data_IF_623112774631
#
_entry.id   IF_623112774631
#
_cell.length_a   1.000
_cell.length_b   1.000
_cell.length_c   1.000
_cell.angle_alpha   90.00
_cell.angle_beta   90.00
_cell.angle_gamma   90.00
#
_symmetry.space_group_name_H-M   'P 1'
#
loop_
_entity.id
_entity.type
_entity.pdbx_description
1 polymer ?
#
# COMPACT_ATOMS: atom_id res chain seq x y z
N UNK A 1 -29.12 -12.80 15.07
CA UNK A 1 -28.32 -11.90 15.85
C UNK A 1 -27.03 -12.65 15.87
N UNK A 2 -25.86 -13.55 15.18
CA UNK A 2 -24.84 -14.51 15.30
C UNK A 2 -23.77 -14.38 14.45
N UNK A 3 -23.14 -13.42 13.67
CA UNK A 3 -22.23 -13.33 13.44
C UNK A 3 -21.13 -11.76 13.13
N UNK A 4 -22.50 -10.75 13.45
CA UNK A 4 -22.15 -9.89 13.10
C UNK A 4 -21.37 -9.00 13.97
N UNK A 5 -21.21 -9.70 15.88
CA UNK A 5 -20.46 -9.12 16.77
C UNK A 5 -19.01 -9.46 16.48
N UNK A 6 -19.04 -11.26 15.55
CA UNK A 6 -17.14 -11.38 15.75
C UNK A 6 -16.32 -10.80 15.06
N UNK A 7 -16.54 -10.51 14.45
CA UNK A 7 -15.65 -9.90 13.14
C UNK A 7 -15.53 -8.24 13.46
N UNK A 8 -16.04 -7.59 14.25
CA UNK A 8 -15.85 -6.53 14.82
C UNK A 8 -14.24 -6.66 16.29
N UNK A 9 -14.41 -7.82 16.48
CA UNK A 9 -13.27 -7.97 17.41
C UNK A 9 -12.67 -8.98 17.50
N UNK A 10 -12.10 -9.05 16.08
CA UNK A 10 -10.86 -9.48 15.29
C UNK A 10 -9.59 -8.23 14.62
N UNK A 11 -10.85 -7.67 14.35
CA UNK A 11 -10.34 -6.80 13.66
C UNK A 11 -9.75 -5.62 14.92
N UNK A 12 -10.60 -5.53 16.18
CA UNK A 12 -10.01 -4.57 17.17
C UNK A 12 -8.94 -5.12 17.86
N UNK A 13 -9.04 -6.89 17.93
CA UNK A 13 -7.92 -7.25 18.73
C UNK A 13 -6.41 -7.60 17.99
N UNK A 14 -6.27 -7.31 16.26
CA UNK A 14 -5.30 -6.50 16.29
C UNK A 14 -4.67 -5.58 15.69
N UNK A 15 -5.91 -4.72 16.06
CA UNK A 15 -5.15 -3.12 16.66
C UNK A 15 -4.72 -3.00 17.83
N UNK A 16 -4.98 -3.90 18.70
CA UNK A 16 -5.02 -3.47 21.01
C UNK A 16 -3.89 -3.96 20.60
N UNK A 17 -3.09 -5.39 19.82
CA UNK A 17 -1.85 -6.27 19.90
C UNK A 17 -0.27 -5.02 19.87
N UNK A 18 -0.96 -4.30 18.81
CA UNK A 18 0.51 -3.63 18.27
C UNK A 18 0.85 -2.29 19.22
N UNK A 19 -0.05 -2.00 20.08
CA UNK A 19 0.31 -0.54 21.01
C UNK A 19 1.56 -0.81 22.37
N UNK A 20 2.17 -1.61 21.96
CA UNK A 20 2.62 -2.29 23.04
C UNK A 20 4.54 -1.60 23.21
N UNK A 21 5.00 -1.50 21.93
CA UNK A 21 6.63 -1.49 21.35
C UNK A 21 6.73 -0.65 20.71
N UNK A 22 5.84 0.73 20.10
CA UNK A 22 6.37 0.91 19.53
C UNK A 22 6.65 3.30 19.92
N UNK A 23 7.50 2.52 21.11
CA UNK A 23 7.64 4.15 21.96
C UNK A 23 8.81 4.70 21.70
N UNK A 24 9.87 4.50 21.07
CA UNK A 24 11.00 5.37 20.69
C UNK A 24 11.63 5.31 19.79
N UNK A 25 11.65 4.45 18.78
CA UNK A 25 12.61 4.65 17.42
C UNK A 25 11.85 5.37 16.05
N UNK A 26 10.40 5.72 16.13
CA UNK A 26 10.15 6.58 15.17
C UNK A 26 10.22 8.03 14.76
N UNK A 27 11.39 8.42 15.80
CA UNK A 27 11.78 9.91 15.47
C UNK A 27 13.88 9.17 14.96
N UNK A 28 14.16 8.70 15.18
CA UNK A 28 15.39 8.28 14.67
C UNK A 28 15.09 8.21 13.02
N UNK A 29 14.56 7.28 12.93
CA UNK A 29 13.70 6.75 11.30
C UNK A 29 13.21 7.50 10.30
N UNK A 30 12.50 8.51 10.98
CA UNK A 30 12.00 9.89 10.14
C UNK A 30 13.18 10.85 9.58
N UNK A 31 14.45 10.33 10.25
CA UNK A 31 15.71 10.99 9.89
C UNK A 31 15.72 10.07 8.80
N UNK A 32 16.49 9.00 8.88
CA UNK A 32 16.66 7.74 7.77
C UNK A 32 15.71 7.49 7.17
N UNK A 33 14.92 7.32 6.72
CA UNK A 33 13.43 7.13 5.90
C UNK A 33 12.20 7.99 5.85
N UNK A 34 12.17 9.01 5.69
CA UNK A 34 11.09 10.49 5.91
C UNK A 34 10.26 9.98 4.54
N UNK A 35 11.24 9.88 3.48
CA UNK A 35 10.23 9.63 2.10
C UNK A 35 9.49 8.45 1.89
N UNK A 36 9.71 7.38 2.73
CA UNK A 36 8.83 5.56 2.91
C UNK A 36 8.08 5.95 4.00
N UNK A 37 8.34 6.32 5.36
CA UNK A 37 7.52 6.49 5.57
C UNK A 37 5.96 6.38 6.10
N UNK A 38 5.86 7.50 4.92
CA UNK A 38 4.55 7.77 5.06
C UNK A 38 3.60 6.65 3.71
N UNK A 39 4.59 6.15 3.11
CA UNK A 39 3.92 5.47 1.84
C UNK A 39 5.11 4.59 1.28
N UNK A 40 5.13 3.14 0.86
CA UNK A 40 6.07 3.02 0.53
C UNK A 40 6.13 2.66 -1.16
N UNK A 41 5.71 3.11 -2.21
CA UNK A 41 5.42 3.05 -3.51
C UNK A 41 5.30 2.14 -3.93
N UNK A 42 4.93 0.84 -2.94
CA UNK A 42 4.58 -0.25 -3.45
C UNK A 42 3.46 -0.90 -3.86
N UNK A 43 3.31 -2.26 -4.88
CA UNK A 43 1.86 -2.49 -5.12
C UNK A 43 0.54 -2.40 -3.81
N UNK A 44 -0.55 -1.85 -4.10
CA UNK A 44 -1.62 -1.38 -3.39
C UNK A 44 -1.42 -0.01 -2.53
N UNK A 45 -0.49 0.24 -3.16
CA UNK A 45 -0.06 1.75 -2.37
C UNK A 45 -1.38 3.23 -2.72
N UNK A 46 -2.30 3.15 -2.18
CA UNK A 46 -3.36 4.22 -2.53
C UNK A 46 -4.29 3.49 -3.32
N UNK A 47 -3.79 2.52 -4.19
CA UNK A 47 -4.92 1.85 -5.25
C UNK A 47 -4.84 0.66 -4.94
N UNK A 48 -6.09 -0.19 -5.22
CA UNK A 48 -6.28 -1.53 -5.49
C UNK A 48 -5.64 -2.15 -6.40
N UNK A 49 -4.87 -3.47 -6.00
CA UNK A 49 -4.50 -4.64 -6.49
C UNK A 49 -5.60 -5.94 -6.13
N UNK A 50 -6.04 -6.45 -7.46
CA UNK A 50 -6.80 -7.67 -6.81
C UNK A 50 -5.47 -9.12 -7.28
N UNK A 51 -5.82 -10.22 -6.62
CA UNK A 51 -5.03 -11.39 -6.60
C UNK A 51 -4.64 -11.99 -8.39
N UNK A 52 -5.40 -11.24 -9.24
CA UNK A 52 -5.28 -11.30 -10.46
C UNK A 52 -3.65 -10.82 -11.05
N UNK A 53 -3.71 -9.60 -10.21
CA UNK A 53 -2.80 -8.38 -10.57
C UNK A 53 -3.59 -6.98 -11.38
N UNK A 54 -4.58 -7.25 -11.25
CA UNK A 54 -5.34 -5.97 -12.17
C UNK A 54 -5.37 -5.04 -11.06
N UNK A 55 -5.01 -3.89 -11.47
CA UNK A 55 -4.94 -2.64 -10.94
C UNK A 55 -6.67 -1.58 -11.05
N UNK A 56 -7.21 -1.08 -9.71
CA UNK A 56 -8.34 -0.39 -9.81
C UNK A 56 -8.90 -0.09 -8.75
N UNK A 57 -9.94 -0.41 -8.30
CA UNK A 57 -10.79 -0.42 -6.71
C UNK A 57 -10.78 -2.02 -6.60
N UNK A 58 -10.62 -3.45 -7.39
CA UNK A 58 -11.27 -4.19 -6.94
C UNK A 58 -9.76 -4.78 -5.90
N UNK A 59 -9.93 -5.34 -4.90
CA UNK A 59 -8.62 -6.02 -4.32
C UNK A 59 -7.91 -5.03 -2.89
N UNK A 60 -7.03 -5.35 -2.89
CA UNK A 60 -6.14 -4.77 -1.52
C UNK A 60 -5.48 -3.67 -1.56
N UNK A 61 -5.75 -2.73 -0.72
CA UNK A 61 -4.68 -1.46 -0.77
C UNK A 61 -4.03 -1.77 0.68
N UNK A 62 -2.84 -1.00 0.39
CA UNK A 62 -1.72 -0.88 1.47
C UNK A 62 -1.59 0.92 1.41
N UNK A 63 -0.79 1.11 2.96
CA UNK A 63 -0.15 2.04 3.20
C UNK A 63 1.34 1.57 2.78
N UNK A 64 2.03 1.05 3.65
CA UNK A 64 3.44 1.08 4.01
C UNK A 64 3.74 -0.40 3.49
N UNK A 65 3.08 -1.29 3.91
CA UNK A 65 3.60 -2.65 3.55
C UNK A 65 3.06 -3.39 2.04
N UNK A 66 4.30 -4.16 1.89
CA UNK A 66 4.16 -4.80 0.56
C UNK A 66 2.77 -5.69 0.67
N UNK A 67 2.24 -5.83 -0.76
CA UNK A 67 1.19 -7.13 -0.56
C UNK A 67 1.71 -8.42 -1.28
N UNK A 68 0.93 -9.29 -1.08
CA UNK A 68 1.20 -10.37 -1.66
C UNK A 68 0.43 -10.14 -3.39
N UNK A 69 -0.29 -9.31 -3.51
CA UNK A 69 -0.86 -9.30 -5.00
C UNK A 69 0.25 -8.16 -5.74
N UNK A 70 1.09 -8.54 -6.71
CA UNK A 70 1.40 -7.07 -7.88
C UNK A 70 0.51 -7.62 -9.14
N UNK A 71 0.60 -6.07 -9.52
CA UNK A 71 0.21 -5.93 -11.09
C UNK A 71 1.04 -6.71 -12.28
N UNK A 72 -0.01 -7.17 -12.81
CA UNK A 72 0.01 -7.98 -14.01
C UNK A 72 0.32 -7.29 -15.71
N UNK A 73 0.89 -7.75 -16.34
CA UNK A 73 0.94 -6.88 -17.60
C UNK A 73 -0.37 -5.84 -18.04
N UNK A 74 0.52 -4.97 -18.20
CA UNK A 74 -0.57 -3.38 -19.10
C UNK A 74 -1.45 -2.93 -17.76
N UNK A 75 -1.03 -3.33 -16.59
CA UNK A 75 -1.11 -2.78 -15.47
C UNK A 75 -0.78 -1.86 -15.22
N UNK A 76 -1.11 -0.21 -14.71
CA UNK A 76 -0.33 0.74 -14.49
C UNK A 76 -0.67 1.86 -13.25
N UNK A 77 -0.18 2.10 -12.99
CA UNK A 77 -0.62 3.19 -11.66
C UNK A 77 0.50 4.38 -11.49
N UNK A 78 -0.05 6.11 -11.42
CA UNK A 78 0.34 6.92 -10.63
C UNK A 78 -0.44 7.90 -9.61
N UNK A 79 0.79 7.70 -8.62
CA UNK A 79 0.33 8.41 -7.55
C UNK A 79 1.25 9.52 -6.93
N UNK A 80 0.69 10.24 -6.37
CA UNK A 80 0.88 11.49 -5.26
C UNK A 80 1.07 11.48 -4.07
N UNK A 81 1.66 11.26 -3.32
CA UNK A 81 1.50 11.25 -1.67
C UNK A 81 2.02 12.32 -1.05
N UNK A 82 1.66 12.86 0.43
CA UNK A 82 2.10 13.94 0.87
C UNK A 82 2.00 13.91 2.45
N UNK A 83 3.01 13.72 3.53
CA UNK A 83 2.89 13.27 3.94
C UNK A 83 3.71 14.43 5.04
N UNK A 84 2.58 14.79 6.38
CA UNK A 84 2.93 15.71 7.25
C UNK A 84 3.71 15.24 8.71
N UNK A 85 4.79 16.05 8.89
CA UNK A 85 5.37 16.01 10.19
C UNK A 85 4.67 16.48 11.18
N UNK A 86 4.07 17.40 11.27
CA UNK A 86 3.85 18.26 12.44
C UNK A 86 1.59 17.92 12.17
N UNK A 87 0.97 17.40 13.46
CA UNK A 87 0.16 17.56 13.51
C UNK A 87 -1.63 18.25 12.55
N UNK A 88 -1.01 18.68 11.57
CA UNK A 88 -1.77 19.16 10.64
C UNK A 88 -1.88 18.38 8.82
N UNK A 89 -2.76 18.89 8.47
CA UNK A 89 -2.89 18.33 6.95
C UNK A 89 -1.70 19.19 6.21
N UNK A 90 -0.61 19.08 5.34
CA UNK A 90 -0.42 19.76 4.28
C UNK A 90 0.27 19.15 3.29
N UNK A 91 0.25 19.14 1.93
CA UNK A 91 0.21 19.10 0.61
C UNK A 91 1.42 19.75 0.04
N UNK A 92 2.65 18.90 0.13
CA UNK A 92 3.80 20.07 -0.54
C UNK A 92 5.03 18.69 -1.43
N UNK A 93 5.80 18.45 -1.96
CA UNK A 93 6.49 17.51 -2.68
C UNK A 93 7.88 17.29 -1.66
N UNK A 94 8.49 18.82 -0.97
CA UNK A 94 9.61 18.69 -0.13
C UNK A 94 9.54 20.20 0.83
N UNK A 95 9.89 20.08 1.95
CA UNK A 95 9.76 20.83 3.17
C UNK A 95 10.31 20.82 4.55
N UNK A 96 9.96 21.51 5.33
CA UNK A 96 10.79 21.02 6.69
C UNK A 96 9.72 20.43 7.97
N UNK A 97 8.13 20.64 7.23
CA UNK A 97 6.66 20.27 7.80
C UNK A 97 6.09 18.79 6.64
N UNK A 98 6.40 18.99 5.68
CA UNK A 98 5.72 18.04 4.35
C UNK A 98 6.97 16.91 3.95
N UNK A 99 6.75 16.20 3.42
CA UNK A 99 7.57 15.20 2.88
C UNK A 99 6.38 14.66 1.52
N UNK A 100 6.60 14.29 0.27
CA UNK A 100 5.86 14.37 -0.62
C UNK A 100 6.78 13.37 -1.62
N UNK A 101 5.94 12.15 -1.84
CA UNK A 101 6.37 11.05 -3.15
C UNK A 101 5.69 11.10 -4.38
N UNK A 102 6.51 10.67 -5.34
CA UNK A 102 5.56 11.05 -7.09
C UNK A 102 5.78 9.78 -7.33
N UNK A 103 5.38 8.72 -7.54
CA UNK A 103 5.62 6.97 -7.51
C UNK A 103 4.65 6.78 -8.90
N UNK A 104 5.38 5.95 -10.13
CA UNK A 104 4.86 5.80 -10.88
C UNK A 104 5.15 4.09 -10.91
N UNK A 105 4.26 3.16 -11.40
CA UNK A 105 4.14 1.81 -11.24
C UNK A 105 3.72 1.21 -13.16
N UNK A 106 4.51 -0.04 -13.37
CA UNK A 106 4.20 -0.73 -14.66
C UNK A 106 4.34 -1.93 -14.56
N UNK A 107 3.13 -2.47 -14.52
CA UNK A 107 2.78 -4.33 -14.17
C UNK A 107 3.65 -4.85 -15.72
N UNK A 108 3.94 -6.33 -15.43
CA UNK A 108 4.23 -7.16 -16.05
C UNK A 108 4.03 -8.21 -15.98
N UNK A 109 3.81 -9.12 -17.10
CA UNK A 109 3.59 -10.98 -16.58
C UNK A 109 2.78 -11.13 -16.82
N UNK A 110 2.18 -12.34 -16.58
CA UNK A 110 0.86 -13.19 -16.79
C UNK A 110 0.03 -12.71 -15.29
N UNK A 111 -1.90 -13.33 -15.64
CA UNK A 111 -2.31 -12.57 -14.29
C UNK A 111 -2.15 -13.72 -13.15
N UNK A 112 -1.90 -12.88 -12.47
CA UNK A 112 -1.43 -13.80 -11.13
C UNK A 112 -0.13 -14.15 -10.63
N UNK A 113 0.64 -14.08 -11.57
CA UNK A 113 2.14 -13.88 -11.41
C UNK A 113 2.73 -12.34 -11.98
N UNK A 114 2.21 -11.06 -11.77
CA UNK A 114 2.52 -10.24 -12.12
C UNK A 114 4.29 -9.88 -11.71
N UNK A 115 4.77 -9.07 -12.13
CA UNK A 115 5.93 -8.33 -11.70
C UNK A 115 5.77 -6.77 -12.20
N UNK A 116 5.67 -6.14 -10.72
CA UNK A 116 5.89 -5.07 -10.55
C UNK A 116 7.43 -4.17 -10.48
N UNK A 117 7.19 -3.07 -11.67
CA UNK A 117 8.34 -2.65 -11.48
C UNK A 117 7.82 -0.96 -11.07
N UNK A 118 8.30 -0.29 -10.20
CA UNK A 118 8.34 1.03 -9.44
C UNK A 118 8.98 2.08 -9.69
N UNK A 119 8.81 3.11 -10.12
CA UNK A 119 9.80 4.34 -10.21
C UNK A 119 9.07 5.57 -9.04
N UNK A 120 9.98 5.84 -8.21
CA UNK A 120 9.67 6.73 -6.91
C UNK A 120 10.59 8.36 -6.56
N UNK A 121 9.61 9.10 -6.80
CA UNK A 121 10.63 10.19 -6.87
C UNK A 121 10.27 10.75 -5.47
N UNK A 122 11.33 11.14 -4.52
CA UNK A 122 10.87 11.65 -2.99
C UNK A 122 11.45 12.66 -2.49
N UNK A 123 12.23 13.90 -2.98
CA UNK A 123 12.27 14.97 -2.67
C UNK A 123 12.49 16.04 -3.77
N UNK A 124 13.06 17.54 -3.78
CA UNK A 124 13.20 18.53 -4.37
C UNK A 124 13.87 18.24 -5.57
N UNK A 125 15.17 17.19 -5.22
CA UNK A 125 16.27 16.98 -6.34
C UNK A 125 15.91 15.89 -7.14
N UNK A 126 14.67 15.32 -6.76
CA UNK A 126 14.32 14.41 -7.84
C UNK A 126 15.00 12.94 -7.60
N UNK A 127 15.29 12.39 -6.29
CA UNK A 127 16.07 11.23 -5.96
C UNK A 127 14.90 10.39 -6.26
N UNK A 128 15.97 9.34 -7.24
CA UNK A 128 14.74 8.24 -7.89
C UNK A 128 15.12 6.86 -6.97
N UNK A 129 14.31 6.40 -6.15
CA UNK A 129 14.12 5.28 -5.93
C UNK A 129 13.27 4.25 -6.64
N UNK A 130 13.53 2.91 -6.87
CA UNK A 130 13.56 2.13 -7.70
C UNK A 130 12.97 0.70 -6.82
N UNK A 131 11.80 0.52 -7.27
CA UNK A 131 11.48 -0.69 -6.38
C UNK A 131 11.15 -1.83 -7.75
N UNK A 132 10.91 -3.45 -6.91
CA UNK A 132 11.13 -4.31 -7.94
C UNK A 132 10.00 -5.16 -6.94
N UNK A 133 9.20 -6.05 -7.13
CA UNK A 133 7.86 -6.84 -6.75
C UNK A 133 7.70 -8.03 -7.63
N UNK A 134 7.78 -9.06 -7.43
CA UNK A 134 6.73 -10.15 -8.38
C UNK A 134 5.83 -11.35 -7.25
N UNK A 135 5.15 -11.80 -7.67
CA UNK A 135 3.83 -12.37 -7.33
C UNK A 135 4.45 -13.96 -7.72
N UNK A 136 5.28 -14.73 -6.60
CA UNK A 136 5.39 -16.29 -6.52
C UNK A 136 4.41 -17.23 -7.07
N UNK A 137 3.25 -17.05 -5.49
CA UNK A 137 2.05 -17.29 -5.73
C UNK A 137 0.83 -16.39 -6.02
N UNK A 138 -0.11 -17.33 -6.27
CA UNK A 138 -1.50 -16.54 -7.01
C UNK A 138 -2.47 -17.54 -5.84
N UNK A 139 -3.47 -16.29 -4.98
CA UNK A 139 -3.97 -16.79 -4.55
C UNK A 139 -4.89 -17.76 -4.89
N UNK A 140 -5.54 -19.03 -4.10
CA UNK A 140 -6.60 -19.90 -4.52
C UNK A 140 -7.48 -19.84 -3.23
N UNK A 141 -8.61 -20.57 -3.01
CA UNK A 141 -9.31 -21.18 -1.78
C UNK A 141 -8.90 -21.20 -0.40
N UNK A 142 -7.50 -22.28 -0.88
CA UNK A 142 -7.13 -22.94 0.15
C UNK A 142 -5.17 -22.20 0.94
N UNK A 143 -4.81 -21.23 -0.30
CA UNK A 143 -3.75 -20.45 -0.37
C UNK A 143 -3.67 -19.11 -0.64
N UNK A 144 -3.02 -18.46 0.42
CA UNK A 144 -2.77 -16.60 -0.17
C UNK A 144 -1.46 -16.70 -1.59
N UNK A 145 -2.12 -15.21 -1.78
CA UNK A 145 -1.04 -14.94 -2.76
C UNK A 145 0.54 -14.44 -2.36
N UNK A 146 1.27 -15.22 -3.16
CA UNK A 146 2.63 -14.76 -2.16
C UNK A 146 3.47 -14.07 -3.03
N UNK A 147 4.40 -12.65 -2.92
CA UNK A 147 5.39 -12.31 -2.77
C UNK A 147 6.49 -12.09 -3.00
N UNK A 148 7.59 -11.45 -3.68
CA UNK A 148 9.07 -11.04 -3.21
C UNK A 148 8.91 -10.03 -3.60
N UNK A 149 9.95 -8.94 -3.07
CA UNK A 149 10.58 -8.12 -4.09
C UNK A 149 11.55 -7.52 -3.02
N UNK A 150 12.23 -6.05 -3.77
CA UNK A 150 13.22 -5.35 -3.16
C UNK A 150 12.89 -3.69 -3.17
N UNK A 151 12.69 -3.13 -2.28
CA UNK A 151 12.90 -1.95 -2.00
C UNK A 151 14.11 -0.73 -2.51
N UNK A 152 13.80 0.40 -2.76
CA UNK A 152 15.52 0.95 -3.61
C UNK A 152 16.66 0.06 -4.01
N UNK A 153 16.61 -1.19 -5.22
CA UNK A 153 16.97 -2.03 -5.22
C UNK A 153 18.60 -1.31 -6.24
N UNK A 154 18.25 -0.52 -6.45
CA UNK A 154 19.38 0.98 -6.84
C UNK A 154 20.30 1.14 -5.90
N UNK A 155 20.07 1.02 -4.51
CA UNK A 155 20.52 1.70 -3.21
C UNK A 155 21.09 3.23 -3.76
N UNK A 156 20.54 3.69 -4.52
CA UNK A 156 21.14 5.35 -4.85
C UNK A 156 21.60 5.65 -3.50
N UNK A 157 20.29 6.03 -2.71
CA UNK A 157 19.73 6.79 -1.50
C UNK A 157 21.56 6.83 -1.11
N UNK A 158 22.22 5.68 -0.33
CA UNK A 158 23.79 5.63 0.54
C UNK A 158 24.40 6.15 -0.14
N UNK A 159 24.30 6.43 -1.20
CA UNK A 159 25.05 7.43 -1.98
C UNK A 159 25.08 8.91 -1.67
N UNK A 160 24.06 9.32 -1.54
CA UNK A 160 23.52 11.07 -1.14
C UNK A 160 23.22 11.28 0.19
N UNK A 161 22.94 10.38 0.82
CA UNK A 161 22.56 10.44 2.94
C UNK A 161 23.82 10.78 3.77
N UNK A 162 24.90 10.25 2.65
CA UNK A 162 26.46 9.78 3.65
C UNK A 162 26.04 9.10 4.85
N UNK A 163 27.54 9.01 5.28
CA UNK A 163 27.68 8.01 6.06
C UNK A 163 26.96 7.48 7.43
N UNK A 164 25.90 8.32 7.93
CA UNK A 164 24.63 8.06 8.58
C UNK A 164 23.90 7.14 8.52
N UNK A 165 23.33 6.54 7.31
CA UNK A 165 22.48 5.15 7.46
C UNK A 165 23.59 3.77 6.72
N UNK A 166 23.95 3.62 8.43
CA UNK A 166 24.93 2.46 8.49
C UNK A 166 24.58 1.02 8.08
N UNK A 167 23.30 1.08 7.51
CA UNK A 167 22.54 -0.14 7.24
C UNK A 167 21.77 0.38 5.77
N UNK A 168 22.20 0.55 4.64
CA UNK A 168 22.18 0.66 3.13
C UNK A 168 20.12 0.81 2.80
N UNK A 169 19.80 1.86 2.12
CA UNK A 169 18.29 2.31 2.37
C UNK A 169 17.89 1.06 1.49
N UNK A 170 18.56 0.23 0.88
CA UNK A 170 17.70 -1.31 0.24
C UNK A 170 16.98 -2.24 1.26
N UNK A 171 15.54 -2.59 1.07
CA UNK A 171 15.18 -3.63 1.96
C UNK A 171 14.40 -4.72 1.14
N UNK A 172 14.68 -6.13 1.36
CA UNK A 172 13.96 -6.98 0.96
C UNK A 172 13.30 -7.88 1.73
N UNK A 173 11.76 -8.28 0.84
CA UNK A 173 10.96 -8.71 1.79
C UNK A 173 9.88 -9.98 1.27
N UNK A 174 8.77 -10.61 1.68
CA UNK A 174 8.30 -11.32 1.66
C UNK A 174 6.87 -11.04 2.08
N UNK A 175 5.82 -11.39 1.17
CA UNK A 175 4.55 -10.82 1.64
C UNK A 175 3.62 -12.04 1.46
N UNK A 176 2.66 -12.23 2.18
CA UNK A 176 1.50 -13.21 1.80
C UNK A 176 0.12 -12.17 2.02
N UNK A 177 -0.58 -12.42 0.73
CA UNK A 177 -1.69 -11.75 1.00
C UNK A 177 -3.38 -12.54 0.58
N UNK A 178 -4.53 -12.43 1.66
CA UNK A 178 -5.81 -13.78 1.27
C UNK A 178 -6.93 -13.09 1.79
N UNK A 179 -7.38 -12.95 0.40
CA UNK A 179 -8.88 -12.46 0.74
C UNK A 179 -9.76 -13.68 1.58
N UNK A 180 -10.85 -12.53 2.53
CA UNK A 180 -11.86 -13.47 3.17
C UNK A 180 -13.17 -12.50 2.85
N UNK A 181 -14.19 -13.43 3.32
CA UNK A 181 -15.87 -12.47 3.58
C UNK A 181 -15.91 -12.38 4.48
N UNK A 182 -16.07 -11.08 4.92
CA UNK A 182 -16.26 -10.44 6.34
C UNK A 182 -17.58 -9.67 6.26
N UNK A 183 -18.89 -10.60 6.35
CA UNK A 183 -19.73 -10.06 6.26
C UNK A 183 -20.38 -9.74 4.92
N UNK A 184 -20.28 -10.88 3.79
CA UNK A 184 -20.71 -10.28 2.19
C UNK A 184 -20.02 -9.17 1.94
N UNK A 185 -18.96 -8.71 2.52
CA UNK A 185 -17.69 -8.15 1.61
C UNK A 185 -16.47 -7.70 1.80
N UNK A 186 -15.47 -8.03 1.29
CA UNK A 186 -14.27 -8.70 0.78
C UNK A 186 -13.41 -7.82 2.07
N UNK A 187 -12.38 -8.63 3.00
CA UNK A 187 -11.61 -8.42 3.66
C UNK A 187 -9.88 -8.75 3.43
N UNK A 188 -8.91 -8.35 3.15
CA UNK A 188 -7.60 -8.49 2.64
C UNK A 188 -6.96 -8.57 4.20
N UNK A 189 -6.01 -9.46 3.94
CA UNK A 189 -5.16 -9.61 5.13
C UNK A 189 -3.49 -9.95 4.45
N UNK A 190 -2.85 -9.20 5.27
CA UNK A 190 -1.57 -9.65 4.34
C UNK A 190 -0.53 -9.49 5.50
N UNK A 191 0.43 -10.41 5.68
CA UNK A 191 1.46 -10.91 6.46
C UNK A 191 2.85 -10.89 5.43
N UNK A 192 4.11 -10.39 6.61
CA UNK A 192 5.25 -10.94 5.60
C UNK A 192 6.48 -10.53 6.19
N UNK A 193 7.50 -10.17 5.92
CA UNK A 193 8.45 -10.51 6.74
C UNK A 193 9.55 -9.34 6.09
N UNK A 194 10.24 -8.72 6.43
CA UNK A 194 11.21 -7.98 5.78
C UNK A 194 12.69 -7.12 6.99
N UNK A 195 13.63 -6.64 5.66
CA UNK A 195 14.72 -6.41 6.13
C UNK A 195 14.77 -4.28 6.30
N UNK A 196 15.31 -3.86 7.05
CA UNK A 196 15.45 -2.46 7.46
C UNK A 196 14.44 -2.01 7.19
N UNK A 197 14.06 -1.23 6.04
CA UNK A 197 12.51 -0.08 6.52
C UNK A 197 11.53 -1.33 6.82
N UNK A 198 11.70 -2.61 7.08
CA UNK A 198 10.34 -2.97 7.87
C UNK A 198 10.96 -3.68 9.25
N UNK A 199 11.94 -2.96 9.43
CA UNK A 199 12.46 -3.29 11.10
C UNK A 199 13.24 -4.81 11.06
N UNK A 200 13.61 -5.39 10.54
CA UNK A 200 14.38 -6.55 10.29
C UNK A 200 13.26 -7.52 10.82
N UNK A 201 12.03 -7.49 10.32
CA UNK A 201 10.98 -8.02 11.34
C UNK A 201 9.85 -8.67 10.75
N UNK A 202 8.51 -9.41 11.26
CA UNK A 202 7.51 -9.26 10.70
C UNK A 202 7.04 -7.79 10.31
N UNK A 203 5.68 -7.93 9.31
CA UNK A 203 4.88 -6.71 9.53
C UNK A 203 3.39 -7.39 8.95
N UNK A 204 2.24 -6.86 9.28
CA UNK A 204 0.78 -7.03 9.43
C UNK A 204 0.38 -6.12 8.92
N UNK A 205 -0.66 -6.24 7.83
CA UNK A 205 -1.84 -5.53 7.33
C UNK A 205 -3.37 -6.00 6.89
N UNK A 206 -4.43 -5.46 7.46
CA UNK A 206 -5.52 -5.55 6.87
C UNK A 206 -6.38 -4.22 6.07
N UNK A 207 -7.09 -4.57 4.78
CA UNK A 207 -8.25 -3.96 4.65
C UNK A 207 -9.05 -4.60 4.07
N UNK A 208 -10.19 -3.73 4.29
CA UNK A 208 -11.80 -4.11 4.35
C UNK A 208 -12.43 -3.00 3.69
N UNK A 209 -13.37 -3.28 2.65
CA UNK A 209 -14.66 -3.05 1.97
C UNK A 209 -15.76 -2.53 2.54
N UNK A 210 -15.01 -1.33 3.80
CA UNK A 210 -16.17 -0.57 4.26
C UNK A 210 -17.68 -0.37 3.52
N UNK A 211 -17.30 0.29 2.32
CA UNK A 211 -18.27 0.83 1.36
C UNK A 211 -17.83 0.13 -0.30
N UNK A 212 -18.61 0.12 -1.15
CA UNK A 212 -18.62 -0.35 -2.53
C UNK A 212 -17.47 0.83 -2.75
N UNK A 213 -17.06 2.08 -2.13
CA UNK A 213 -16.62 3.47 -2.93
C UNK A 213 -15.26 3.53 -1.62
N UNK A 214 -15.25 2.86 -0.43
CA UNK A 214 -14.31 2.96 0.26
C UNK A 214 -13.94 1.76 1.06
N UNK A 215 -12.76 2.15 1.14
CA UNK A 215 -11.72 0.87 1.59
C UNK A 215 -11.16 1.62 3.35
N UNK A 216 -11.33 1.06 4.00
CA UNK A 216 -10.25 1.11 5.07
C UNK A 216 -9.57 0.53 5.27
N UNK A 217 -8.14 0.63 5.54
CA UNK A 217 -6.73 -0.10 6.44
C UNK A 217 -6.00 0.04 7.55
N UNK A 218 -5.42 -0.75 8.30
CA UNK A 218 -4.34 -0.70 9.70
C UNK A 218 -3.29 -1.95 9.36
N UNK A 219 -2.09 -1.50 9.73
CA UNK A 219 -0.97 -1.89 9.25
C UNK A 219 -0.19 -1.53 10.80
N UNK A 220 0.62 -2.56 10.52
CA UNK A 220 2.27 -2.85 11.43
C UNK A 220 2.93 -2.50 10.50
N UNK A 221 3.76 -1.97 10.48
CA UNK A 221 4.94 -2.16 9.06
C UNK A 221 6.29 -2.87 9.33
N UNK A 222 6.28 -3.12 11.16
CA UNK A 222 7.33 -3.50 11.86
C UNK A 222 8.33 -2.63 12.39
N UNK A 223 7.68 -1.44 12.36
CA UNK A 223 8.30 0.21 12.97
C UNK A 223 7.15 0.90 13.63
N UNK A 224 5.98 0.85 12.83
CA UNK A 224 4.94 1.16 13.99
C UNK A 224 3.37 1.05 13.26
N UNK A 225 2.45 1.47 13.87
CA UNK A 225 0.96 1.39 13.48
C UNK A 225 0.54 2.34 12.13
N UNK A 226 0.13 1.92 11.48
CA UNK A 226 -0.92 3.00 10.15
C UNK A 226 -2.17 2.48 10.18
N UNK A 227 -2.62 3.96 9.91
CA UNK A 227 -4.11 3.67 9.33
C UNK A 227 -4.59 4.23 8.01
N UNK A 228 -5.12 3.80 7.61
CA UNK A 228 -5.89 5.02 6.45
C UNK A 228 -7.56 4.63 5.68
N UNK A 229 -8.02 5.38 4.92
CA UNK A 229 -9.31 5.42 4.06
C UNK A 229 -9.07 5.63 2.83
N UNK A 230 -9.50 4.93 1.98
CA UNK A 230 -9.29 5.37 0.64
C UNK A 230 -10.55 5.44 0.21
N UNK A 231 -10.93 6.46 -1.17
CA UNK A 231 -12.44 6.27 -1.87
C UNK A 231 -12.33 6.85 -3.25
N UNK A 232 -12.53 6.35 -3.65
CA UNK A 232 -12.92 5.97 -5.03
C UNK A 232 -13.38 7.45 -5.83
N UNK A 233 -13.18 8.05 -6.32
CA UNK A 233 -13.65 8.85 -6.97
C UNK A 233 -14.45 9.11 -8.06
N UNK A 234 -14.06 8.26 -9.48
CA UNK A 234 -14.52 7.92 -10.19
C UNK A 234 -16.13 7.46 -10.09
N UNK A 235 -17.01 7.85 -10.73
CA UNK A 235 -18.72 7.27 -10.63
C UNK A 235 -18.40 5.76 -11.45
N UNK A 236 -19.25 4.67 -11.00
CA UNK A 236 -19.48 3.51 -11.60
C UNK A 236 -20.31 3.87 -12.84
N UNK A 237 -19.40 3.09 -13.79
CA UNK A 237 -20.26 3.73 -15.28
C UNK A 237 -21.67 2.60 -15.33
N UNK A 238 -22.39 2.83 -14.99
CA UNK A 238 -23.62 2.43 -14.81
C UNK A 238 -24.33 2.72 -16.33
N UNK A 239 -24.51 1.88 -17.67
CA UNK A 239 -25.22 2.01 -18.49
C UNK A 239 -26.19 2.54 -17.97
N UNK A 240 -27.06 3.84 -18.53
CA UNK A 240 -28.18 4.15 -18.35
C UNK A 240 -29.40 3.36 -19.26
N UNK A 241 -30.39 2.49 -18.63
CA UNK A 241 -31.30 1.86 -18.88
C UNK A 241 -31.29 0.31 -18.89
N UNK A 242 -29.85 0.09 -18.39
CA UNK A 242 -30.50 -1.46 -17.80
C UNK A 242 -30.02 -1.77 -16.14
N UNK A 243 -31.12 -1.89 -16.45
CA UNK A 243 -31.47 -1.68 -14.66
C UNK A 243 -30.87 -3.08 -13.44
N UNK A 244 -30.43 -4.53 -14.59
CA UNK A 244 -30.40 -5.61 -13.60
C UNK A 244 -28.87 -5.86 -14.42
N UNK A 245 -28.03 -5.51 -15.12
CA UNK A 245 -26.74 -5.90 -15.29
C UNK A 245 -25.64 -5.48 -13.80
N UNK A 246 -24.90 -5.91 -13.71
CA UNK A 246 -23.82 -5.34 -13.04
C UNK A 246 -22.91 -4.25 -14.36
N UNK A 247 -22.60 -3.27 -14.17
CA UNK A 247 -22.32 -1.93 -14.57
C UNK A 247 -20.71 -2.95 -14.88
N UNK A 248 -20.13 -2.78 -15.98
CA UNK A 248 -19.09 -3.35 -16.35
C UNK A 248 -17.88 -2.19 -15.58
N UNK A 249 -16.81 -2.99 -14.63
CA UNK A 249 -15.80 -2.60 -14.10
C UNK A 249 -14.99 -1.68 -14.88
N UNK A 250 -14.85 -0.57 -14.68
CA UNK A 250 -14.08 0.38 -15.36
C UNK A 250 -12.70 -0.02 -15.14
N UNK A 251 -12.06 0.26 -16.55
CA UNK A 251 -10.35 0.04 -16.84
C UNK A 251 -9.67 1.14 -15.75
N UNK A 252 -10.26 1.97 -14.95
CA UNK A 252 -9.74 3.28 -14.72
C UNK A 252 -10.04 3.28 -13.61
N UNK A 253 -9.34 3.46 -12.37
CA UNK A 253 -9.48 4.42 -11.40
C UNK A 253 -9.17 5.41 -11.09
N UNK A 254 -9.89 6.61 -10.40
CA UNK A 254 -8.81 7.61 -9.27
C UNK A 254 -9.40 7.58 -7.91
N UNK A 255 -8.11 7.59 -6.82
CA UNK A 255 -8.80 7.19 -5.67
C UNK A 255 -7.94 8.27 -4.95
N UNK A 256 -8.87 8.94 -3.82
CA UNK A 256 -7.90 9.37 -2.74
C UNK A 256 -8.11 9.14 -1.30
N UNK A 257 -6.27 9.15 -1.35
CA UNK A 257 -6.11 8.61 -0.15
C UNK A 257 -6.05 9.20 1.31
N UNK A 258 -6.26 8.70 2.68
CA UNK A 258 -5.96 9.22 3.84
C UNK A 258 -5.96 8.48 4.88
N UNK A 259 -4.70 9.23 5.43
CA UNK A 259 -3.72 7.93 6.26
C UNK A 259 -3.00 8.69 7.50
N UNK A 260 -2.90 7.93 8.90
CA UNK A 260 -1.61 8.42 9.73
C UNK A 260 -0.87 7.45 9.69
N UNK A 261 0.54 7.68 9.69
CA UNK A 261 1.83 7.35 9.43
C UNK A 261 2.30 6.98 11.21
N UNK A 262 2.35 5.99 11.64
CA UNK A 262 2.55 5.88 12.69
C UNK A 262 1.62 6.10 14.01
N UNK A 263 0.20 6.50 13.20
CA UNK A 263 -0.20 6.65 14.07
C UNK A 263 -0.38 8.62 14.69
N UNK A 264 0.24 9.35 14.16
CA UNK A 264 1.29 10.66 14.31
C UNK A 264 1.10 11.14 13.31
N UNK A 265 1.45 10.91 11.49
CA UNK A 265 2.01 11.57 11.05
C UNK A 265 0.70 11.58 9.63
N UNK A 266 -0.69 12.69 9.75
CA UNK A 266 -1.03 12.61 8.58
C UNK A 266 -0.64 12.56 7.41
N UNK A 267 -1.02 11.21 6.22
CA UNK A 267 -0.85 11.79 5.29
C UNK A 267 -2.06 11.75 4.37
N UNK A 268 -1.72 12.36 3.20
CA UNK A 268 -3.20 12.56 1.77
C UNK A 268 -2.47 12.08 0.44
N UNK A 269 -3.22 11.12 -0.46
CA UNK A 269 -2.75 11.14 -1.70
C UNK A 269 -3.58 10.95 -2.87
N UNK A 270 -3.81 11.14 -3.88
CA UNK A 270 -3.92 11.16 -5.33
C UNK A 270 -3.79 9.66 -5.95
N UNK A 271 -3.91 8.89 -6.41
CA UNK A 271 -3.75 7.60 -7.41
C UNK A 271 -4.81 7.67 -8.76
N UNK A 272 -4.17 7.80 -10.05
CA UNK A 272 -4.88 7.36 -10.60
C UNK A 272 -4.01 5.79 -11.09
N UNK A 273 -5.17 5.05 -11.39
CA UNK A 273 -4.60 3.45 -11.92
C UNK A 273 -5.36 3.06 -13.19
N UNK A 274 -5.23 2.72 -13.89
CA UNK A 274 -5.51 1.89 -14.83
C UNK A 274 -5.22 0.36 -15.54
N UNK A 275 -6.48 -0.31 -15.64
CA UNK A 275 -6.23 -1.74 -16.12
C UNK A 275 -5.61 -2.15 -17.11
N UNK A 276 -4.74 -3.18 -17.18
CA UNK A 276 -3.91 -3.59 -18.66
C UNK A 276 -4.94 -4.12 -19.41
N UNK A 277 -5.22 -3.95 -20.96
CA UNK A 277 -6.37 -4.55 -21.53
C UNK A 277 -5.58 -5.52 -22.85
N UNK A 278 -5.77 -6.94 -22.73
CA UNK A 278 -5.68 -7.67 -23.57
C UNK A 278 -6.77 -8.68 -24.27
#
# INVERSE_FOLDING_TARGET
>A
MGAFGKTWLAVAVLVTGAWGAAGSSAWAEFVDYPQFRHTSGLPGNGYAVNADGEVGWEGAVSQCIPLGYTPSRGSMAGSYFSGSRFGGLEVGFSGFDVNGSLTLMSGFGPKGHGVAVTADWVDDDFDLAMHAQGQVLRETDSRPAVSIGVLDWANRREALLGAHAQQGARSVFVAATKQFDAGGRPLHVTLGFGTNRFGDGPFVGACYDAHRRVKVLAEYDGLGVNAAAAAQLLPDKRRPGIHDEPAPVRDDALSLFLGIADLQYPVVGLTYARKGVF
#
